data_IF_064897339687
#
_entry.id   IF_064897339687
#
_cell.length_a   1.000
_cell.length_b   1.000
_cell.length_c   1.000
_cell.angle_alpha   90.00
_cell.angle_beta   90.00
_cell.angle_gamma   90.00
#
_symmetry.space_group_name_H-M   'P 1'
#
loop_
_entity.id
_entity.type
_entity.pdbx_description
1 polymer ?
#
# COMPACT_ATOMS: atom_id res chain seq x y z
N UNK A 1 -0.72 44.26 -12.88
CA UNK A 1 -1.02 46.05 -13.79
C UNK A 1 -0.35 45.80 -14.52
N UNK A 2 -0.27 47.31 -15.71
CA UNK A 2 -0.11 47.75 -16.88
C UNK A 2 1.12 48.30 -16.72
N UNK A 3 2.00 49.24 -16.11
CA UNK A 3 2.81 49.65 -15.72
C UNK A 3 3.51 49.23 -14.03
N UNK A 4 4.52 48.80 -13.79
CA UNK A 4 5.20 48.04 -12.79
C UNK A 4 5.85 49.55 -11.73
N UNK A 5 6.28 49.47 -10.48
CA UNK A 5 5.95 48.22 -10.12
C UNK A 5 4.39 48.50 -9.43
N UNK A 6 3.50 47.05 -9.54
CA UNK A 6 2.84 46.40 -8.99
C UNK A 6 2.96 46.38 -7.78
N UNK A 7 1.82 46.86 -6.88
CA UNK A 7 2.26 46.45 -5.26
C UNK A 7 1.66 45.10 -5.30
N UNK A 8 2.61 44.21 -4.15
CA UNK A 8 2.25 42.67 -4.25
C UNK A 8 0.57 42.84 -2.75
N UNK A 9 -0.31 42.44 -4.09
CA UNK A 9 -1.80 42.18 -2.97
C UNK A 9 -1.30 40.77 -2.30
N UNK A 10 -1.14 41.07 -0.44
CA UNK A 10 -1.50 39.66 0.02
C UNK A 10 -2.34 38.96 -0.62
N UNK A 11 -2.74 37.94 -1.02
CA UNK A 11 -3.92 36.33 -1.30
C UNK A 11 -4.09 36.31 -0.32
N UNK A 12 -5.31 35.61 0.31
CA UNK A 12 -5.61 35.03 1.74
C UNK A 12 -5.27 33.25 0.97
N UNK A 13 -4.90 32.76 1.95
CA UNK A 13 -4.26 31.53 1.49
C UNK A 13 -5.64 30.65 2.33
N UNK A 14 -6.40 29.91 1.88
CA UNK A 14 -7.26 28.97 2.35
C UNK A 14 -6.94 28.02 3.60
N UNK A 15 -7.05 27.93 4.78
CA UNK A 15 -6.03 26.90 5.57
C UNK A 15 -7.10 25.97 5.67
N UNK A 16 -8.65 25.30 5.40
CA UNK A 16 -9.53 24.56 5.66
C UNK A 16 -10.04 24.11 4.05
N UNK A 17 -9.90 23.14 4.15
CA UNK A 17 -10.43 22.40 2.42
C UNK A 17 -11.76 21.92 2.57
N UNK A 18 -12.49 21.74 1.73
CA UNK A 18 -14.08 21.37 1.05
C UNK A 18 -13.70 20.91 -0.47
N UNK A 19 -14.90 20.02 -0.93
CA UNK A 19 -15.66 20.07 -1.95
C UNK A 19 -15.30 21.17 -2.63
N UNK A 20 -15.64 22.41 -2.14
CA UNK A 20 -16.24 23.83 -2.75
C UNK A 20 -15.03 24.59 -2.67
N UNK A 21 -14.07 24.15 -1.87
CA UNK A 21 -12.64 25.15 -1.07
C UNK A 21 -11.44 24.30 -1.44
N UNK A 22 -11.21 23.82 -2.39
CA UNK A 22 -9.63 23.27 -2.88
C UNK A 22 -8.56 23.69 -2.59
N UNK A 23 -7.29 23.83 -1.71
CA UNK A 23 -6.31 23.81 -1.70
C UNK A 23 -6.02 24.14 -2.68
N UNK A 24 -4.25 25.32 -2.60
CA UNK A 24 -3.61 26.15 -3.62
C UNK A 24 -2.87 24.69 -4.11
N UNK A 25 -2.37 24.60 -5.21
CA UNK A 25 -1.32 23.70 -5.96
C UNK A 25 -0.03 23.34 -5.46
N UNK A 26 -0.02 22.53 -5.14
CA UNK A 26 1.26 21.83 -4.08
C UNK A 26 1.04 21.58 -2.56
N UNK A 27 -0.42 21.34 -2.72
CA UNK A 27 -1.30 20.92 -1.21
C UNK A 27 -1.99 20.15 -1.62
N UNK A 28 -2.68 19.44 -0.62
CA UNK A 28 -3.97 18.27 -0.27
C UNK A 28 -4.79 18.84 0.46
N UNK A 29 -5.93 18.10 0.67
CA UNK A 29 -6.95 18.36 1.47
C UNK A 29 -7.01 17.09 2.12
N UNK A 30 -6.11 17.53 3.39
CA UNK A 30 -6.17 16.03 4.93
C UNK A 30 -6.68 16.76 5.81
N UNK A 31 -7.81 15.91 6.20
CA UNK A 31 -8.97 15.42 7.12
C UNK A 31 -9.66 16.77 7.43
N UNK A 32 -9.80 18.13 6.41
CA UNK A 32 -10.44 19.35 6.30
C UNK A 32 -9.68 20.49 5.86
N UNK A 33 -8.31 20.26 5.92
CA UNK A 33 -6.96 20.73 6.03
C UNK A 33 -5.78 21.23 4.98
N UNK A 34 -5.34 22.11 4.61
CA UNK A 34 -4.75 22.60 3.35
C UNK A 34 -3.65 22.13 4.23
N UNK A 35 -2.73 21.27 3.90
CA UNK A 35 -1.21 20.45 4.11
C UNK A 35 -0.98 20.56 2.85
N UNK A 36 0.77 20.68 3.15
CA UNK A 36 1.53 20.52 2.01
C UNK A 36 2.09 19.35 1.13
N UNK A 37 1.76 18.96 0.18
CA UNK A 37 1.53 17.41 -0.75
C UNK A 37 2.63 16.72 -0.29
N UNK A 38 2.57 15.85 0.75
CA UNK A 38 3.79 15.30 1.17
C UNK A 38 4.64 14.56 0.25
N UNK A 39 6.20 14.85 0.33
CA UNK A 39 7.24 14.20 -1.08
C UNK A 39 7.91 13.83 -0.29
N UNK A 40 8.93 12.45 -1.56
CA UNK A 40 10.06 12.59 -1.31
C UNK A 40 10.96 12.98 -1.87
N UNK A 41 10.50 14.00 -2.62
CA UNK A 41 11.45 14.81 -3.71
C UNK A 41 12.31 15.62 -2.57
N UNK A 42 13.51 15.56 -3.16
CA UNK A 42 14.85 16.16 -2.56
C UNK A 42 15.16 15.77 -0.97
N UNK A 43 14.50 15.15 -0.76
CA UNK A 43 15.16 13.60 0.55
C UNK A 43 16.31 13.02 0.08
N UNK A 44 17.19 13.17 0.82
CA UNK A 44 18.49 12.40 0.12
C UNK A 44 18.16 10.89 1.13
N UNK A 45 18.31 9.68 0.76
CA UNK A 45 18.54 8.68 1.73
C UNK A 45 20.36 8.48 1.46
N UNK A 46 20.41 7.41 2.54
CA UNK A 46 22.04 6.85 2.84
C UNK A 46 22.18 5.74 1.23
N UNK A 47 23.32 5.32 0.74
CA UNK A 47 23.07 4.01 0.11
C UNK A 47 22.62 2.75 0.24
N UNK A 48 21.81 2.23 -0.38
CA UNK A 48 21.13 1.40 -0.07
C UNK A 48 19.92 1.26 0.50
N UNK A 49 19.58 2.67 0.64
CA UNK A 49 18.05 2.93 1.13
C UNK A 49 16.94 3.76 0.02
N UNK A 50 15.90 3.27 0.51
CA UNK A 50 15.20 4.39 -0.42
C UNK A 50 14.48 5.40 0.38
N UNK A 51 13.84 6.68 0.14
CA UNK A 51 12.57 7.48 0.45
C UNK A 51 11.53 6.99 0.15
N UNK A 52 10.56 7.23 1.66
CA UNK A 52 9.28 6.86 1.17
C UNK A 52 8.17 7.40 2.68
N UNK A 53 7.52 7.14 2.37
CA UNK A 53 5.99 8.56 2.94
C UNK A 53 6.20 7.45 4.60
N UNK A 54 6.17 7.60 5.51
CA UNK A 54 6.17 7.40 6.78
C UNK A 54 4.51 7.95 7.18
N UNK A 55 4.09 7.37 7.45
CA UNK A 55 2.49 7.76 8.22
C UNK A 55 2.46 7.94 10.03
N UNK A 56 2.04 9.14 10.31
CA UNK A 56 2.39 9.67 11.51
C UNK A 56 0.94 9.46 12.36
N UNK A 57 0.88 8.52 13.30
CA UNK A 57 -0.24 8.85 14.65
C UNK A 57 -0.50 10.07 15.31
N UNK A 58 -0.80 10.77 14.90
CA UNK A 58 -0.64 11.92 16.30
C UNK A 58 -1.84 12.34 16.81
N UNK A 59 -1.89 13.15 18.50
CA UNK A 59 -2.93 13.16 19.00
C UNK A 59 -4.32 13.97 18.37
N UNK A 60 -3.87 14.77 17.20
CA UNK A 60 -4.71 15.65 16.62
C UNK A 60 -4.44 16.41 14.92
N UNK A 61 -5.18 15.57 14.49
CA UNK A 61 -4.90 16.06 12.72
C UNK A 61 -5.38 17.77 12.39
N UNK A 62 -4.24 17.90 11.09
CA UNK A 62 -3.96 16.97 9.81
C UNK A 62 -2.62 16.19 10.59
N UNK A 63 -2.26 15.02 10.03
CA UNK A 63 -0.97 14.26 10.16
C UNK A 63 -0.69 13.78 8.79
N UNK A 64 -0.28 14.78 7.95
CA UNK A 64 0.73 14.17 6.82
C UNK A 64 1.39 13.11 7.04
N UNK A 65 1.75 12.06 6.15
CA UNK A 65 3.13 12.01 5.95
C UNK A 65 4.41 12.35 5.75
N UNK A 66 5.08 11.52 6.88
CA UNK A 66 6.71 12.22 6.30
C UNK A 66 8.01 11.77 5.65
N UNK A 67 8.80 12.72 5.06
CA UNK A 67 9.48 11.44 4.45
C UNK A 67 10.94 11.08 5.10
N UNK A 68 11.12 9.81 4.65
CA UNK A 68 11.46 8.83 5.57
C UNK A 68 12.73 7.91 4.75
N UNK A 69 13.74 7.29 5.30
CA UNK A 69 14.37 6.48 4.82
C UNK A 69 13.63 5.29 5.08
N UNK A 70 13.99 3.70 4.37
CA UNK A 70 13.75 2.70 4.56
C UNK A 70 15.08 1.64 3.67
N UNK A 71 15.47 0.35 3.99
CA UNK A 71 16.48 -0.10 3.43
C UNK A 71 15.88 -0.60 2.17
N UNK A 72 16.23 -0.60 1.00
CA UNK A 72 15.97 -1.28 0.03
C UNK A 72 16.09 -2.86 0.12
N UNK A 73 17.13 -3.39 0.16
CA UNK A 73 17.81 -5.09 0.50
C UNK A 73 17.67 -5.43 1.89
N UNK A 74 17.13 -6.60 2.02
CA UNK A 74 17.29 -7.01 3.79
C UNK A 74 18.02 -8.22 4.28
N UNK A 75 18.23 -8.24 5.23
CA UNK A 75 19.54 -9.05 5.06
C UNK A 75 19.23 -9.50 7.44
N UNK A 76 20.06 -10.49 7.85
CA UNK A 76 19.80 -10.60 9.42
C UNK A 76 20.14 -9.34 10.04
N UNK A 77 20.91 -8.41 9.45
CA UNK A 77 21.53 -7.43 9.70
C UNK A 77 20.79 -6.09 9.63
N UNK A 78 20.11 -6.15 8.71
CA UNK A 78 19.38 -4.90 7.95
C UNK A 78 17.56 -5.48 7.90
N UNK A 79 16.85 -5.66 8.48
CA UNK A 79 15.61 -6.04 8.10
C UNK A 79 14.59 -5.53 7.93
N UNK A 80 13.54 -5.14 7.18
CA UNK A 80 12.78 -4.38 6.69
C UNK A 80 11.93 -3.75 7.69
N UNK A 81 11.39 -2.63 7.65
CA UNK A 81 10.75 -1.72 8.13
C UNK A 81 9.07 -2.32 8.31
N UNK A 82 8.60 -2.17 9.78
CA UNK A 82 7.31 -2.96 10.11
C UNK A 82 6.16 -2.57 8.56
N UNK A 83 5.28 -3.51 7.93
CA UNK A 83 4.52 -3.89 7.15
C UNK A 83 5.29 -3.96 5.47
N UNK A 84 6.85 -4.39 5.97
CA UNK A 84 7.34 -5.13 4.52
C UNK A 84 8.09 -6.70 4.98
N UNK A 85 7.96 -7.43 3.92
CA UNK A 85 8.44 -8.47 4.37
C UNK A 85 10.13 -8.60 3.69
N UNK A 86 10.62 -9.57 3.65
CA UNK A 86 12.18 -9.69 3.23
C UNK A 86 11.67 -11.21 2.22
N UNK A 87 11.72 -10.45 0.79
CA UNK A 87 11.49 -11.63 -0.43
C UNK A 87 12.70 -11.60 -1.18
N UNK A 88 13.50 -12.62 -1.47
CA UNK A 88 14.76 -12.72 -2.34
C UNK A 88 15.66 -11.95 -2.03
N UNK A 89 15.81 -11.14 -0.61
CA UNK A 89 16.88 -10.65 -0.38
C UNK A 89 16.39 -8.78 -0.46
N UNK A 90 15.23 -8.65 -1.12
CA UNK A 90 14.63 -7.08 -1.30
C UNK A 90 13.42 -6.73 -0.18
N UNK A 91 13.03 -5.68 0.53
CA UNK A 91 12.05 -5.38 0.89
C UNK A 91 11.02 -5.03 0.05
N UNK A 92 9.64 -5.77 0.92
CA UNK A 92 8.72 -5.22 -0.61
C UNK A 92 7.36 -5.22 0.69
N UNK A 93 6.52 -4.51 0.03
CA UNK A 93 5.59 -4.27 0.62
C UNK A 93 4.88 -5.57 1.22
N UNK A 94 4.57 -6.16 2.81
CA UNK A 94 3.67 -7.24 2.82
C UNK A 94 2.36 -7.33 1.39
N UNK A 95 2.52 -8.85 1.12
CA UNK A 95 1.20 -8.62 0.74
C UNK A 95 -0.42 -8.89 1.48
N UNK A 96 -1.03 -8.26 0.84
CA UNK A 96 -2.36 -8.93 2.02
C UNK A 96 -3.70 -8.33 1.27
N UNK A 97 -4.74 -9.11 1.70
CA UNK A 97 -5.85 -8.99 0.98
C UNK A 97 -7.10 -8.03 1.99
N UNK A 98 -6.35 -7.29 2.92
CA UNK A 98 -7.37 -6.46 3.84
C UNK A 98 -7.61 -5.57 2.91
N UNK A 99 -7.04 -5.04 1.72
CA UNK A 99 -7.99 -3.72 1.46
C UNK A 99 -8.42 -4.10 -0.06
N UNK A 100 -8.39 -5.41 -0.35
CA UNK A 100 -9.20 -6.44 -1.39
C UNK A 100 -10.72 -6.48 -1.32
N UNK A 101 -11.41 -5.96 -2.50
CA UNK A 101 -13.22 -6.12 -2.15
C UNK A 101 -13.23 -7.08 -3.10
N UNK A 102 -13.67 -8.17 -3.04
CA UNK A 102 -14.28 -9.18 -3.82
C UNK A 102 -15.75 -9.32 -4.11
N UNK A 103 -15.92 -9.56 -5.56
CA UNK A 103 -17.72 -9.95 -5.58
C UNK A 103 -17.85 -11.10 -4.93
N UNK A 104 -19.45 -11.03 -4.71
CA UNK A 104 -19.97 -11.96 -4.10
C UNK A 104 -19.98 -13.12 -4.69
N UNK A 105 -19.75 -14.35 -3.76
CA UNK A 105 -18.76 -15.47 -3.85
C UNK A 105 -17.60 -15.71 -4.30
N UNK A 106 -17.03 -14.66 -4.53
CA UNK A 106 -15.03 -15.08 -4.42
C UNK A 106 -14.85 -14.31 -2.99
N UNK A 107 -13.66 -15.25 -2.53
CA UNK A 107 -12.61 -14.53 -1.61
C UNK A 107 -11.34 -14.43 -2.27
N UNK A 108 -10.73 -13.33 -1.20
CA UNK A 108 -9.37 -12.99 -2.12
C UNK A 108 -8.51 -14.32 -0.95
N UNK A 109 -7.49 -14.16 -2.30
CA UNK A 109 -6.26 -15.65 -2.03
C UNK A 109 -5.44 -14.63 -2.31
N UNK A 110 -3.79 -15.25 -2.02
CA UNK A 110 -2.34 -14.43 -2.14
C UNK A 110 -2.11 -15.62 -3.41
N UNK A 111 -2.01 -15.60 -4.46
CA UNK A 111 -1.32 -15.56 -5.49
C UNK A 111 -0.27 -15.77 -5.71
N UNK A 112 0.98 -16.90 -5.56
CA UNK A 112 2.40 -16.95 -6.60
C UNK A 112 2.50 -16.49 -7.53
N UNK A 113 3.41 -15.83 -7.58
CA UNK A 113 3.55 -15.00 -9.46
C UNK A 113 4.95 -15.67 -9.70
N UNK A 114 5.21 -16.44 -11.12
CA UNK A 114 6.13 -16.93 -11.47
C UNK A 114 7.01 -15.35 -12.63
N UNK A 115 8.49 -14.85 -12.30
CA UNK A 115 8.58 -13.86 -12.76
C UNK A 115 10.26 -14.06 -13.30
N UNK A 116 10.35 -13.34 -14.17
CA UNK A 116 12.00 -13.22 -14.81
C UNK A 116 12.63 -12.95 -13.75
N UNK A 117 12.41 -12.05 -13.22
CA UNK A 117 13.32 -11.25 -12.01
C UNK A 117 12.77 -10.72 -10.98
N UNK A 118 13.34 -11.12 -9.78
CA UNK A 118 12.58 -11.10 -8.39
C UNK A 118 12.90 -9.71 -7.77
N UNK A 119 12.35 -9.25 -7.24
CA UNK A 119 11.48 -9.98 -6.08
C UNK A 119 9.81 -10.18 -6.57
N UNK A 120 9.26 -11.32 -6.60
CA UNK A 120 8.02 -11.34 -6.95
C UNK A 120 6.76 -11.67 -5.90
N UNK A 121 6.85 -10.70 -5.24
CA UNK A 121 5.70 -10.91 -4.25
C UNK A 121 4.20 -11.09 -4.89
N UNK A 122 3.50 -12.22 -4.03
CA UNK A 122 2.57 -12.75 -4.23
C UNK A 122 1.54 -11.38 -4.14
N UNK A 123 0.53 -11.85 -5.43
CA UNK A 123 -0.82 -10.62 -5.75
C UNK A 123 -2.19 -11.08 -4.98
N UNK A 124 -2.82 -10.27 -4.44
CA UNK A 124 -4.05 -10.43 -4.13
C UNK A 124 -4.81 -10.56 -5.22
N UNK A 125 -5.73 -12.15 -5.46
CA UNK A 125 -6.44 -11.83 -6.52
C UNK A 125 -7.72 -12.78 -5.77
N UNK A 126 -8.82 -12.20 -6.64
CA UNK A 126 -10.62 -12.91 -6.08
C UNK A 126 -10.39 -14.26 -6.85
N UNK A 127 -10.81 -15.51 -5.88
CA UNK A 127 -10.91 -16.56 -6.66
C UNK A 127 -12.88 -16.67 -5.91
N UNK A 128 -13.27 -18.02 -6.59
CA UNK A 128 -14.45 -18.25 -6.52
C UNK A 128 -14.11 -19.31 -5.19
N UNK A 129 -15.60 -19.27 -4.23
CA UNK A 129 -15.65 -20.02 -3.32
C UNK A 129 -16.23 -21.60 -2.89
N UNK A 130 -16.50 -21.49 -4.60
CA UNK A 130 -17.51 -22.88 -4.96
C UNK A 130 -17.12 -23.10 -6.18
N UNK A 131 -17.22 -24.57 -6.39
CA UNK A 131 -16.56 -25.46 -7.49
C UNK A 131 -17.18 -26.09 -8.42
N UNK A 132 -17.04 -26.20 -9.82
CA UNK A 132 -17.79 -27.18 -11.20
C UNK A 132 -16.62 -27.30 -11.76
N UNK A 133 -16.99 -28.34 -12.79
CA UNK A 133 -16.08 -29.11 -13.76
C UNK A 133 -14.89 -27.68 -14.45
N UNK A 134 -15.68 -26.60 -14.45
CA UNK A 134 -15.04 -25.47 -15.02
C UNK A 134 -14.79 -23.81 -13.89
N UNK A 135 -14.83 -24.50 -12.97
CA UNK A 135 -13.95 -23.92 -11.90
C UNK A 135 -13.52 -24.25 -10.57
N UNK A 136 -11.99 -24.84 -11.26
CA UNK A 136 -11.96 -25.77 -9.89
C UNK A 136 -11.31 -24.21 -9.00
N UNK A 137 -11.23 -25.59 -7.31
CA UNK A 137 -11.07 -24.03 -6.54
C UNK A 137 -9.09 -24.18 -6.52
N UNK A 138 -8.54 -23.39 -6.06
CA UNK A 138 -6.98 -23.01 -6.06
C UNK A 138 -6.49 -24.05 -5.15
N UNK A 139 -4.93 -24.20 -5.60
CA UNK A 139 -4.26 -25.13 -5.30
C UNK A 139 -4.17 -25.22 -3.56
N UNK A 140 -4.06 -26.47 -3.58
CA UNK A 140 -3.94 -26.66 -1.78
C UNK A 140 -5.46 -26.80 -1.30
N UNK A 141 -6.76 -27.04 -2.17
CA UNK A 141 -8.64 -27.21 -1.70
C UNK A 141 -8.79 -28.07 -2.56
N UNK A 142 -9.80 -28.68 -2.00
CA UNK A 142 -10.41 -29.54 -2.93
C UNK A 142 -11.66 -29.34 -2.74
N UNK A 143 -12.42 -30.03 -4.23
CA UNK A 143 -13.80 -29.37 -4.47
C UNK A 143 -14.48 -30.25 -3.70
N UNK A 144 -15.46 -30.22 -2.25
CA UNK A 144 -16.51 -30.82 -1.80
C UNK A 144 -17.87 -30.44 -1.80
N UNK A 145 -18.53 -30.96 -2.19
CA UNK A 145 -20.01 -30.91 -2.61
C UNK A 145 -20.16 -29.14 -2.95
N UNK A 146 -19.65 -29.20 -4.18
CA UNK A 146 -19.43 -28.36 -4.69
C UNK A 146 -19.09 -26.64 -4.33
N UNK A 147 -18.34 -26.65 -2.98
CA UNK A 147 -17.50 -25.84 -2.29
C UNK A 147 -16.06 -25.94 -2.61
N UNK A 148 -15.37 -24.83 -2.29
CA UNK A 148 -13.67 -25.42 -1.96
C UNK A 148 -13.62 -25.42 -0.57
N UNK A 149 -12.63 -26.60 -0.13
CA UNK A 149 -12.79 -26.34 1.26
C UNK A 149 -10.87 -27.01 1.26
N UNK A 150 -10.23 -26.04 2.21
CA UNK A 150 -8.78 -26.63 2.40
C UNK A 150 -8.71 -28.18 2.85
N UNK A 151 -7.79 -29.35 2.37
CA UNK A 151 -7.40 -30.47 2.97
C UNK A 151 -7.19 -30.07 4.11
N UNK A 152 -7.98 -31.01 4.82
CA UNK A 152 -7.49 -31.53 6.21
C UNK A 152 -6.00 -31.88 6.34
N UNK A 153 -5.36 -31.57 7.19
CA UNK A 153 -3.81 -31.91 7.32
C UNK A 153 -3.92 -33.11 8.43
N UNK A 154 -4.23 -34.65 8.47
CA UNK A 154 -4.23 -35.08 9.08
C UNK A 154 -3.08 -35.26 9.36
N UNK A 155 -2.45 -34.21 10.76
CA UNK A 155 -1.53 -34.62 12.12
C UNK A 155 -1.58 -36.03 12.65
N UNK A 156 -0.75 -37.13 11.50
CA UNK A 156 -0.30 -38.25 12.15
C UNK A 156 0.23 -38.39 13.69
N UNK A 157 -0.27 -38.07 14.91
CA UNK A 157 0.32 -38.23 16.30
C UNK A 157 1.07 -39.25 16.35
N UNK A 158 2.33 -39.31 16.06
CA UNK A 158 3.66 -40.37 16.36
C UNK A 158 3.73 -40.30 17.94
#
# INVERSE_FOLDING_TARGET
>A
CIQPPCPLIPTCKPTTCSSHSPCIPGEVCLDGYCVTEPTCKGFPCPEGQECYLEDLICIQPPCPPIPSCKPITCSSHSPCIPGEVCLDGYCVTEPTCDKVHCPEGQECYLEDLICIQPPCPPIPTCKPTTCSSHSPCIPGEVCLDGYCVTEPTCERVH
#
